data_IF_620939076355
#
_entry.id   IF_620939076355
#
_cell.length_a   1.000
_cell.length_b   1.000
_cell.length_c   1.000
_cell.angle_alpha   90.00
_cell.angle_beta   90.00
_cell.angle_gamma   90.00
#
_symmetry.space_group_name_H-M   'P 1'
#
loop_
_entity.id
_entity.type
_entity.pdbx_description
1 polymer ?
#
# COMPACT_ATOMS: atom_id res chain seq x y z
N UNK A 1 -17.41 -10.09 -2.05
CA UNK A 1 -16.07 -9.62 -1.47
C UNK A 1 -14.76 -10.64 -2.45
N UNK A 2 -14.06 -9.69 -3.18
CA UNK A 2 -13.33 -10.04 -3.53
C UNK A 2 -11.80 -10.30 -3.37
N UNK A 3 -11.31 -11.88 -3.34
CA UNK A 3 -10.22 -11.95 -2.89
C UNK A 3 -9.26 -11.40 -3.42
N UNK A 4 -8.01 -11.69 -2.52
CA UNK A 4 -6.61 -11.29 -3.43
C UNK A 4 -6.40 -11.97 -5.25
N UNK A 5 -6.05 -11.15 -5.77
CA UNK A 5 -6.08 -11.48 -7.27
C UNK A 5 -4.68 -11.94 -7.28
N UNK A 6 -4.62 -12.75 -8.75
CA UNK A 6 -3.57 -14.04 -8.83
C UNK A 6 -2.52 -12.97 -9.53
N UNK A 7 -2.62 -11.57 -10.07
CA UNK A 7 -1.59 -11.16 -10.44
C UNK A 7 -0.79 -10.54 -9.00
N UNK A 8 -1.54 -10.24 -8.23
CA UNK A 8 -0.80 -9.64 -6.35
C UNK A 8 0.40 -10.49 -6.15
N UNK A 9 -0.76 -11.92 -6.45
CA UNK A 9 0.42 -13.25 -5.83
C UNK A 9 1.64 -13.31 -6.40
N UNK A 10 1.48 -13.48 -8.22
CA UNK A 10 2.38 -13.21 -8.99
C UNK A 10 3.61 -12.40 -8.45
N UNK A 11 2.99 -10.80 -8.25
CA UNK A 11 4.22 -9.82 -7.79
C UNK A 11 4.83 -10.44 -6.49
N UNK A 12 3.95 -10.52 -5.33
CA UNK A 12 4.70 -10.52 -4.54
C UNK A 12 5.56 -11.78 -4.13
N UNK A 13 5.11 -13.15 -5.08
CA UNK A 13 6.42 -14.13 -5.50
C UNK A 13 7.56 -13.80 -5.99
N UNK A 14 7.14 -13.23 -6.92
CA UNK A 14 8.25 -12.70 -8.39
C UNK A 14 9.76 -12.05 -7.45
N UNK A 15 10.90 -12.11 -8.43
CA UNK A 15 11.86 -11.75 -8.05
C UNK A 15 12.25 -9.95 -8.24
N UNK A 16 13.05 -9.80 -6.97
CA UNK A 16 13.12 -8.17 -6.75
C UNK A 16 13.36 -7.80 -8.23
N UNK A 17 13.99 -8.61 -8.92
CA UNK A 17 14.63 -7.66 -10.29
C UNK A 17 13.46 -7.28 -11.13
N UNK A 18 12.32 -8.21 -11.29
CA UNK A 18 11.08 -8.00 -12.28
C UNK A 18 10.23 -6.96 -11.87
N UNK A 19 9.80 -6.94 -10.10
CA UNK A 19 9.46 -6.07 -9.36
C UNK A 19 10.43 -4.41 -10.23
N UNK A 20 11.59 -4.55 -10.51
CA UNK A 20 12.38 -3.12 -10.26
C UNK A 20 12.13 -2.55 -11.73
N UNK A 21 12.03 -3.98 -13.03
CA UNK A 21 11.96 -3.73 -14.69
C UNK A 21 10.29 -3.19 -14.39
N UNK A 22 8.88 -4.09 -13.51
CA UNK A 22 7.63 -2.78 -13.70
C UNK A 22 7.94 -1.80 -13.13
N UNK A 23 8.24 -0.89 -12.41
CA UNK A 23 8.34 0.07 -11.72
C UNK A 23 9.44 1.05 -12.64
N UNK A 24 10.64 1.03 -13.61
CA UNK A 24 10.80 1.42 -14.25
C UNK A 24 10.37 1.78 -15.34
N UNK A 25 9.44 0.95 -15.69
CA UNK A 25 8.74 0.94 -17.27
C UNK A 25 6.79 1.64 -16.67
N UNK A 26 6.65 1.94 -15.10
CA UNK A 26 5.61 2.39 -15.14
C UNK A 26 5.64 3.80 -15.00
N UNK A 27 4.22 4.24 -15.29
CA UNK A 27 3.73 6.42 -15.31
C UNK A 27 3.73 6.30 -13.45
N UNK A 28 4.34 7.85 -13.34
CA UNK A 28 3.95 8.23 -12.07
C UNK A 28 2.38 8.69 -11.93
N UNK A 29 1.70 8.00 -11.12
CA UNK A 29 0.08 8.87 -10.98
C UNK A 29 0.39 10.21 -10.72
N UNK A 30 -0.65 11.16 -10.70
CA UNK A 30 -1.02 12.41 -10.81
C UNK A 30 -1.54 12.30 -9.08
N UNK A 31 -0.76 13.64 -7.91
CA UNK A 31 -1.07 13.14 -6.98
C UNK A 31 -3.03 13.47 -6.83
N UNK A 32 -3.96 13.77 -7.72
CA UNK A 32 -5.17 14.19 -7.25
C UNK A 32 -5.88 12.56 -7.78
N UNK A 33 -5.11 11.70 -8.13
CA UNK A 33 -5.99 10.37 -8.73
C UNK A 33 -5.60 9.36 -7.70
N UNK A 34 -4.43 9.90 -6.54
CA UNK A 34 -4.39 8.92 -5.39
C UNK A 34 -5.57 9.13 -4.60
N UNK A 35 -6.37 10.66 -3.93
CA UNK A 35 -6.73 10.92 -3.64
C UNK A 35 -8.53 10.03 -3.44
N UNK A 36 -8.40 9.80 -1.95
CA UNK A 36 -9.89 9.05 -1.83
C UNK A 36 -9.46 7.32 -2.40
N UNK A 37 -8.71 7.01 -2.84
CA UNK A 37 -8.07 5.28 -3.06
C UNK A 37 -7.27 5.25 -1.41
N UNK A 38 -7.37 3.62 -1.60
CA UNK A 38 -6.88 2.69 -0.49
C UNK A 38 -5.74 1.88 -1.21
N UNK A 39 -4.88 1.65 -1.17
CA UNK A 39 -3.60 1.15 -1.50
C UNK A 39 -3.42 0.00 -0.43
N UNK A 40 -4.06 -1.37 -1.34
CA UNK A 40 -3.38 -2.50 -0.37
C UNK A 40 -2.41 -2.91 -0.74
N UNK A 41 -1.02 -3.44 -0.12
CA UNK A 41 0.06 -4.04 -0.92
C UNK A 41 0.66 -4.59 0.63
N UNK A 42 1.72 -5.54 -0.06
CA UNK A 42 2.48 -6.54 0.28
C UNK A 42 4.28 -6.31 0.14
N UNK A 43 4.75 -6.34 1.07
CA UNK A 43 6.23 -5.93 1.61
C UNK A 43 7.23 -7.46 0.86
N UNK A 44 8.28 -6.71 0.04
CA UNK A 44 8.95 -7.58 -0.80
C UNK A 44 9.78 -8.65 -0.08
N UNK A 45 10.26 -7.35 0.76
CA UNK A 45 11.86 -8.14 1.22
C UNK A 45 11.86 -9.12 2.11
N UNK A 46 12.78 -10.54 2.08
CA UNK A 46 12.42 -11.61 3.18
C UNK A 46 13.13 -11.05 4.51
N UNK A 47 13.34 -9.99 5.10
CA UNK A 47 13.73 -9.41 5.93
C UNK A 47 12.52 -8.55 7.02
N UNK A 48 11.77 -8.26 5.99
CA UNK A 48 10.57 -7.55 6.94
C UNK A 48 9.67 -8.60 7.55
N UNK A 49 9.54 -9.90 6.63
CA UNK A 49 9.18 -10.91 7.85
C UNK A 49 9.31 -11.36 8.73
N UNK A 50 10.87 -10.55 9.03
CA UNK A 50 11.25 -11.18 10.84
C UNK A 50 10.31 -10.19 11.76
N UNK A 51 10.07 -8.57 10.82
CA UNK A 51 9.16 -7.44 11.74
C UNK A 51 7.70 -8.17 12.14
N UNK A 52 7.31 -9.04 10.85
CA UNK A 52 6.21 -9.28 10.82
C UNK A 52 5.14 -8.35 10.28
N UNK A 53 5.63 -7.14 9.55
CA UNK A 53 4.83 -6.49 9.05
C UNK A 53 4.83 -6.76 7.43
N UNK A 54 3.87 -7.75 6.84
CA UNK A 54 3.72 -8.19 5.39
C UNK A 54 3.05 -7.23 4.72
N UNK A 55 1.92 -7.06 5.01
CA UNK A 55 0.29 -6.09 4.87
C UNK A 55 0.37 -4.99 4.92
N UNK A 56 -0.67 -4.24 4.21
CA UNK A 56 -0.66 -2.79 4.80
C UNK A 56 -1.80 -1.67 3.89
N UNK A 57 -2.41 -1.36 4.48
CA UNK A 57 -3.28 -0.04 3.28
C UNK A 57 -2.67 1.30 3.60
N UNK A 58 -2.24 1.91 2.84
CA UNK A 58 -2.16 3.78 2.53
C UNK A 58 -3.06 4.24 2.03
N UNK A 59 -3.52 5.15 2.68
CA UNK A 59 -4.47 5.92 1.87
C UNK A 59 -4.02 7.34 1.62
N UNK A 60 -4.79 8.15 0.81
CA UNK A 60 -4.75 9.71 0.44
C UNK A 60 -5.89 10.43 0.48
N UNK A 61 -4.99 11.15 1.38
CA UNK A 61 -6.22 12.42 1.26
C UNK A 61 -6.11 14.02 1.23
N UNK A 62 -7.01 14.77 1.49
CA UNK A 62 -6.39 16.22 1.26
C UNK A 62 -7.05 16.78 2.38
N UNK A 63 -5.99 17.46 3.78
CA UNK A 63 -6.02 18.10 4.77
C UNK A 63 -6.81 19.46 4.62
N UNK A 64 -6.04 20.34 4.12
CA UNK A 64 -6.47 21.63 2.73
C UNK A 64 -6.26 21.75 1.66
N UNK A 65 -6.81 22.41 0.89
CA UNK A 65 -7.01 22.77 -0.75
C UNK A 65 -5.80 22.76 -1.36
N UNK A 66 -4.51 23.43 -0.61
CA UNK A 66 -3.30 23.01 -1.41
C UNK A 66 -2.63 21.75 -1.35
N UNK A 67 -2.82 20.60 -0.10
CA UNK A 67 -2.35 19.60 0.40
C UNK A 67 -2.86 18.72 0.38
N UNK A 68 -2.14 17.38 0.02
CA UNK A 68 -2.56 16.13 -0.02
C UNK A 68 -1.40 15.71 0.81
N UNK A 69 -1.98 14.92 1.65
CA UNK A 69 -0.90 13.85 2.73
C UNK A 69 -1.48 12.41 2.62
N UNK A 70 -0.67 11.38 3.26
CA UNK A 70 -1.37 10.10 3.43
C UNK A 70 -1.03 9.48 4.43
N UNK A 71 -1.18 8.05 4.78
CA UNK A 71 -1.48 7.54 6.19
C UNK A 71 -1.15 6.11 6.04
N UNK A 72 -0.67 5.30 6.90
CA UNK A 72 -0.78 3.82 7.46
C UNK A 72 -2.12 3.28 7.93
N UNK A 73 -2.65 1.97 7.46
CA UNK A 73 -3.71 1.98 8.65
C UNK A 73 -3.29 0.33 8.84
N UNK A 74 -2.69 -0.32 10.39
CA UNK A 74 -2.53 -1.65 10.11
C UNK A 74 -3.53 -2.62 10.16
N UNK A 75 -2.93 -3.61 9.14
CA UNK A 75 -3.97 -4.54 9.15
C UNK A 75 -3.71 -5.83 9.56
N UNK A 76 -4.38 -6.66 10.03
CA UNK A 76 -4.53 -8.39 9.76
C UNK A 76 -3.33 -9.02 9.32
N UNK A 77 -2.06 -9.46 9.82
CA UNK A 77 -0.85 -10.50 9.40
C UNK A 77 -0.84 -11.40 8.91
N UNK A 78 -2.42 -12.20 7.82
CA UNK A 78 -3.02 -13.09 7.70
C UNK A 78 -2.26 -13.88 6.63
N UNK A 79 -1.41 -13.67 6.20
CA UNK A 79 -0.95 -14.24 4.88
C UNK A 79 -0.99 -13.63 4.24
N UNK A 80 -0.18 -14.19 2.72
CA UNK A 80 -0.38 -13.99 1.11
C UNK A 80 -2.02 -13.89 0.79
N UNK A 81 -2.49 -14.83 0.91
CA UNK A 81 -3.94 -15.19 0.81
C UNK A 81 -4.92 -14.74 1.16
N UNK A 82 -4.54 -14.06 2.05
CA UNK A 82 -6.19 -13.61 3.14
C UNK A 82 -6.60 -12.18 2.75
N UNK A 83 -7.01 -11.47 3.39
CA UNK A 83 -8.15 -10.26 2.90
C UNK A 83 -6.87 -9.21 3.77
N UNK A 84 -7.18 -8.48 3.44
CA UNK A 84 -6.73 -6.87 4.41
C UNK A 84 -7.35 -6.01 4.88
N UNK A 85 -7.15 -6.73 6.33
CA UNK A 85 -8.49 -6.56 7.39
C UNK A 85 -8.19 -5.21 7.87
N UNK A 86 -8.41 -3.83 8.01
CA UNK A 86 -7.98 -3.05 8.77
C UNK A 86 -8.26 -2.92 10.74
N UNK A 87 -7.63 -2.97 11.02
CA UNK A 87 -7.38 -2.83 12.62
C UNK A 87 -7.97 -1.10 13.00
N UNK A 88 -8.81 -1.16 14.46
CA UNK A 88 -9.40 -2.30 14.96
C UNK A 88 -10.46 -3.14 14.27
N UNK A 89 -10.81 -2.11 13.50
CA UNK A 89 -12.19 -2.46 12.38
C UNK A 89 -11.99 -1.51 11.39
N UNK A 90 -12.93 -2.18 9.95
CA UNK A 90 -13.16 -1.41 8.74
C UNK A 90 -14.35 -0.22 9.07
N UNK A 91 -14.89 -0.06 9.99
CA UNK A 91 -15.56 1.04 10.16
C UNK A 91 -14.48 2.48 10.67
N UNK A 92 -13.73 1.97 11.69
CA UNK A 92 -13.10 2.89 12.50
C UNK A 92 -11.70 2.20 12.57
N UNK A 93 -10.69 2.76 11.32
CA UNK A 93 -9.50 1.92 11.13
C UNK A 93 -8.59 2.89 11.88
N UNK A 94 -7.95 2.55 12.57
CA UNK A 94 -6.17 3.36 12.94
C UNK A 94 -5.54 3.85 12.22
N UNK A 95 -5.46 5.24 12.38
CA UNK A 95 -4.61 6.04 11.00
C UNK A 95 -3.47 6.04 11.60
N UNK A 96 -1.70 6.02 10.95
CA UNK A 96 -0.86 6.45 11.76
C UNK A 96 0.44 6.73 10.15
N UNK A 97 1.17 7.41 10.96
CA UNK A 97 2.80 7.49 10.40
C UNK A 97 2.24 8.62 8.89
N UNK A 98 1.69 9.43 9.29
CA UNK A 98 0.79 10.12 8.50
C UNK A 98 2.72 11.17 7.77
N UNK A 99 2.08 11.82 6.38
CA UNK A 99 3.18 12.31 5.80
C UNK A 99 2.54 13.06 5.12
N UNK A 100 3.40 14.07 4.28
CA UNK A 100 2.74 15.21 2.69
C UNK A 100 3.34 14.25 1.26
N UNK A 101 1.98 14.17 0.74
CA UNK A 101 2.76 14.14 -0.96
C UNK A 101 3.14 15.10 -1.88
N UNK A 102 4.17 14.52 -2.30
CA UNK A 102 5.01 15.34 -3.29
C UNK A 102 5.19 14.24 -4.11
N UNK A 103 5.50 14.98 -5.66
CA UNK A 103 5.97 14.77 -7.13
C UNK A 103 7.18 13.90 -6.87
N UNK A 104 7.56 12.86 -6.59
CA UNK A 104 8.55 11.72 -6.62
C UNK A 104 9.67 12.46 -8.06
N UNK A 105 10.58 13.25 -7.76
CA UNK A 105 11.53 13.40 -8.74
C UNK A 105 12.00 12.31 -9.62
N UNK A 106 12.40 11.98 -10.63
CA UNK A 106 12.61 10.87 -11.31
C UNK A 106 14.47 10.99 -11.47
#
# INVERSE_FOLDING_TARGET
MSGSSERYKDLARGPTSELRRLFAAGELPSIPSLIGYEFRGFNHPPLMSLLGIRKFIKAFFTASADAAFGCNTPVEQNGLDGQWLAEPNETNPRRYGFFRVSAANR
#
